data_IF_051308736237
#
_entry.id   IF_051308736237
#
_cell.length_a   1.000
_cell.length_b   1.000
_cell.length_c   1.000
_cell.angle_alpha   90.00
_cell.angle_beta   90.00
_cell.angle_gamma   90.00
#
_symmetry.space_group_name_H-M   'P 1'
#
loop_
_entity.id
_entity.type
_entity.pdbx_description
1 polymer ?
#
# COMPACT_ATOMS: atom_id res chain seq x y z
N UNK A 1 3.95 9.63 14.84
CA UNK A 1 4.98 9.05 13.31
C UNK A 1 5.83 9.00 13.86
N UNK A 2 6.16 7.36 14.30
CA UNK A 2 7.42 7.21 14.27
C UNK A 2 8.14 7.32 13.35
N UNK A 3 9.26 8.52 12.91
CA UNK A 3 9.72 8.67 11.97
C UNK A 3 11.11 7.75 11.77
N UNK A 4 10.58 6.38 11.43
CA UNK A 4 12.14 5.41 10.85
C UNK A 4 12.45 6.02 9.68
N UNK A 5 13.75 6.82 9.76
CA UNK A 5 14.61 7.74 8.64
C UNK A 5 14.40 6.92 7.46
N UNK A 6 14.34 7.30 5.98
CA UNK A 6 14.48 6.39 4.95
C UNK A 6 15.77 5.47 4.95
N UNK A 7 16.88 6.51 5.05
CA UNK A 7 18.37 5.77 5.27
C UNK A 7 18.61 4.92 6.21
N UNK A 8 17.65 4.47 7.42
CA UNK A 8 18.01 3.60 8.45
C UNK A 8 17.09 2.19 7.51
N UNK A 9 16.08 1.96 6.75
CA UNK A 9 15.46 1.31 5.84
C UNK A 9 16.25 1.14 4.84
N UNK A 10 17.20 2.12 3.91
CA UNK A 10 17.69 1.37 2.91
C UNK A 10 19.52 1.03 3.89
N UNK A 11 19.68 0.78 4.95
CA UNK A 11 20.63 -0.10 5.33
C UNK A 11 20.32 -1.37 5.93
N UNK A 12 18.72 -1.18 6.38
CA UNK A 12 18.62 -2.67 6.60
C UNK A 12 18.27 -3.72 5.49
N UNK A 13 18.67 -3.63 3.97
CA UNK A 13 18.71 -4.48 2.94
C UNK A 13 20.26 -4.45 2.23
N UNK A 14 21.61 -3.97 3.04
CA UNK A 14 22.47 -3.39 2.91
C UNK A 14 23.13 -5.18 3.83
N UNK A 15 22.99 -6.33 2.88
CA UNK A 15 23.26 -7.39 3.75
C UNK A 15 24.92 -7.62 3.63
N UNK A 16 26.03 -7.66 4.55
CA UNK A 16 27.54 -7.89 4.78
C UNK A 16 27.75 -8.04 3.07
N UNK A 17 29.18 -7.64 2.92
CA UNK A 17 30.34 -7.62 2.09
C UNK A 17 30.73 -8.76 2.13
N UNK A 18 30.95 -9.71 3.07
CA UNK A 18 31.27 -10.78 3.29
C UNK A 18 30.59 -11.84 2.63
N UNK A 19 29.36 -11.85 2.60
CA UNK A 19 28.43 -12.88 2.13
C UNK A 19 28.30 -12.89 0.69
N UNK A 20 28.43 -11.30 0.45
CA UNK A 20 28.53 -11.24 -1.73
C UNK A 20 29.72 -11.93 -2.04
N UNK A 21 30.48 -11.93 -1.06
CA UNK A 21 32.30 -11.83 -1.72
C UNK A 21 31.98 -13.99 -1.54
N UNK A 22 31.83 -14.52 -0.60
CA UNK A 22 31.71 -15.36 -0.64
C UNK A 22 30.71 -16.56 -1.44
N UNK A 23 29.02 -15.65 -1.67
CA UNK A 23 28.50 -16.37 -2.25
C UNK A 23 27.24 -15.25 -3.30
N UNK A 24 28.46 -14.97 -4.38
CA UNK A 24 27.67 -14.34 -5.09
C UNK A 24 26.72 -14.12 -6.20
N UNK A 25 26.29 -15.86 -6.60
CA UNK A 25 25.36 -15.87 -7.01
C UNK A 25 23.77 -16.25 -6.13
N UNK A 26 23.95 -16.51 -4.96
CA UNK A 26 22.84 -16.13 -3.97
C UNK A 26 22.44 -15.18 -3.68
N UNK A 27 23.36 -13.95 -3.43
CA UNK A 27 22.94 -12.23 -3.31
C UNK A 27 22.65 -11.94 -4.58
N UNK A 28 23.01 -11.91 -5.59
CA UNK A 28 22.47 -11.42 -6.98
C UNK A 28 21.09 -12.27 -7.19
N UNK A 29 20.29 -13.61 -6.64
CA UNK A 29 18.98 -13.98 -7.06
C UNK A 29 17.71 -13.15 -5.87
N UNK A 30 18.67 -13.07 -4.92
CA UNK A 30 17.63 -12.05 -3.63
C UNK A 30 17.54 -10.76 -3.87
N UNK A 31 18.70 -10.01 -4.40
CA UNK A 31 19.02 -8.80 -5.37
C UNK A 31 18.23 -8.48 -6.03
N UNK A 32 18.11 -9.43 -7.11
CA UNK A 32 17.17 -8.84 -8.38
C UNK A 32 15.76 -9.15 -7.69
N UNK A 33 15.17 -10.30 -6.74
CA UNK A 33 13.93 -10.67 -6.69
C UNK A 33 13.84 -9.32 -5.80
N UNK A 34 14.29 -9.07 -4.78
CA UNK A 34 13.79 -7.69 -3.91
C UNK A 34 13.62 -6.72 -4.13
N UNK A 35 14.20 -6.35 -5.35
CA UNK A 35 14.79 -4.97 -5.77
C UNK A 35 13.44 -4.39 -6.65
N UNK A 36 13.01 -5.75 -7.34
CA UNK A 36 11.72 -5.34 -7.93
C UNK A 36 10.90 -5.04 -7.28
N UNK A 37 10.49 -6.17 -6.42
CA UNK A 37 9.42 -5.77 -5.21
C UNK A 37 9.73 -4.55 -4.18
N UNK A 38 10.75 -4.11 -3.91
CA UNK A 38 11.01 -3.12 -3.09
C UNK A 38 10.81 -1.68 -3.97
N UNK A 39 11.57 -1.70 -5.15
CA UNK A 39 10.84 -0.06 -6.07
C UNK A 39 9.40 -0.01 -6.55
N UNK A 40 8.42 -1.02 -6.21
CA UNK A 40 7.16 -1.10 -6.68
C UNK A 40 6.75 -0.99 -5.50
N UNK A 41 6.42 -1.33 -4.25
CA UNK A 41 6.18 -0.89 -2.51
C UNK A 41 6.23 0.43 -2.91
N UNK A 42 7.59 0.74 -2.32
CA UNK A 42 7.87 2.17 -2.66
C UNK A 42 7.21 3.37 -3.30
N UNK A 43 7.13 3.11 -4.62
CA UNK A 43 6.17 3.50 -5.57
C UNK A 43 4.96 3.99 -5.25
N UNK A 44 4.78 2.58 -4.76
CA UNK A 44 3.19 3.10 -3.89
C UNK A 44 2.56 3.10 -2.70
N UNK A 45 3.59 3.47 -2.08
CA UNK A 45 3.57 3.92 -0.89
C UNK A 45 3.68 5.32 -0.60
N UNK A 46 4.75 5.76 -1.84
CA UNK A 46 4.62 7.24 -1.73
C UNK A 46 3.56 8.27 -2.08
N UNK A 47 2.60 7.12 -3.22
CA UNK A 47 1.86 7.51 -4.36
C UNK A 47 0.81 7.92 -3.10
N UNK A 48 0.59 6.89 -2.35
CA UNK A 48 -1.10 6.94 -1.26
C UNK A 48 -0.70 8.04 -0.02
N UNK A 49 0.95 8.31 0.18
CA UNK A 49 0.90 9.47 1.06
C UNK A 49 0.72 10.72 0.48
N UNK A 50 0.88 10.80 -0.93
CA UNK A 50 1.10 11.92 -1.81
C UNK A 50 -0.62 12.47 -1.61
N UNK A 51 -1.31 11.58 -2.33
CA UNK A 51 -2.91 11.19 -2.07
C UNK A 51 -3.65 11.85 -0.96
N UNK A 52 -3.35 11.28 -0.16
CA UNK A 52 -3.97 11.59 1.15
C UNK A 52 -3.35 12.74 1.64
N UNK A 53 -2.03 13.36 1.67
CA UNK A 53 -2.00 14.80 1.69
C UNK A 53 -2.51 15.75 1.02
N UNK A 54 -2.44 15.31 -0.51
CA UNK A 54 -3.15 16.06 -1.18
C UNK A 54 -4.79 15.93 -1.00
N UNK A 55 -5.70 15.10 -0.86
CA UNK A 55 -7.30 15.30 -0.71
C UNK A 55 -7.05 15.61 0.96
N UNK A 56 -6.49 15.48 2.01
CA UNK A 56 -6.44 16.25 3.30
C UNK A 56 -6.62 17.62 2.77
N UNK A 57 -5.59 17.85 2.29
CA UNK A 57 -5.30 19.77 1.71
C UNK A 57 -6.34 20.42 1.41
N UNK A 58 -6.99 19.81 0.55
CA UNK A 58 -8.30 19.71 -0.70
C UNK A 58 -9.41 20.06 0.49
N UNK A 59 -9.57 19.30 1.43
CA UNK A 59 -10.67 19.23 2.31
C UNK A 59 -10.63 20.09 3.28
N UNK A 60 -9.35 21.05 3.90
CA UNK A 60 -8.75 21.98 5.04
C UNK A 60 -9.49 23.34 3.86
N UNK A 61 -8.74 23.54 2.74
CA UNK A 61 -9.17 24.44 2.33
C UNK A 61 -10.62 24.77 1.60
N UNK A 62 -11.17 23.43 1.21
CA UNK A 62 -12.87 23.58 0.81
C UNK A 62 -13.23 23.85 2.47
N UNK A 63 -13.33 23.47 3.37
CA UNK A 63 -13.73 23.54 5.17
C UNK A 63 -13.52 24.97 5.18
N UNK A 64 -12.59 25.55 4.99
CA UNK A 64 -11.96 26.82 5.19
C UNK A 64 -12.86 28.08 4.29
N UNK A 65 -13.19 27.60 3.09
CA UNK A 65 -13.79 28.61 1.77
C UNK A 65 -15.09 28.59 2.08
N UNK A 66 -15.74 27.49 2.30
CA UNK A 66 -17.22 27.43 2.61
C UNK A 66 -18.02 28.51 3.56
N UNK A 67 -17.66 28.65 4.76
CA UNK A 67 -17.60 29.61 5.51
C UNK A 67 -17.37 31.18 4.94
N UNK A 68 -16.43 31.75 4.50
CA UNK A 68 -15.92 32.90 3.69
C UNK A 68 -16.80 33.23 2.92
N UNK A 69 -17.26 32.17 1.63
CA UNK A 69 -18.38 32.65 1.13
C UNK A 69 -19.42 33.12 1.88
N UNK A 70 -20.02 32.52 2.65
CA UNK A 70 -21.18 33.30 3.10
C UNK A 70 -21.25 34.47 3.33
N UNK A 71 -19.85 35.28 4.40
CA UNK A 71 -19.97 36.05 4.76
C UNK A 71 -19.21 37.14 3.95
N UNK A 72 -18.68 36.63 2.54
CA UNK A 72 -18.29 38.14 1.73
C UNK A 72 -18.89 37.54 0.36
N UNK A 73 -19.23 38.01 -0.09
CA UNK A 73 -20.15 37.74 -1.70
C UNK A 73 -19.11 38.31 -2.52
N UNK A 74 -18.11 37.14 -2.32
CA UNK A 74 -17.05 37.59 -4.17
C UNK A 74 -17.32 37.03 -5.30
N UNK A 75 -18.56 37.14 -6.07
CA UNK A 75 -18.87 37.34 -6.95
C UNK A 75 -19.97 38.71 -6.73
N UNK A 76 -20.29 39.26 -7.66
CA UNK A 76 -21.62 40.65 -7.79
C UNK A 76 -22.76 40.01 -7.95
N UNK A 77 -22.69 38.54 -8.35
CA UNK A 77 -24.18 38.21 -9.14
C UNK A 77 -24.57 36.79 -8.09
N UNK A 78 -25.96 36.98 -7.36
CA UNK A 78 -25.75 36.01 -6.37
C UNK A 78 -26.24 34.77 -7.09
N UNK A 79 -26.33 34.27 -7.96
CA UNK A 79 -26.69 33.33 -9.15
C UNK A 79 -24.89 32.21 -9.03
N UNK A 80 -24.12 33.53 -9.30
CA UNK A 80 -22.74 32.77 -9.26
C UNK A 80 -22.32 31.72 -8.12
N UNK A 81 -22.64 32.77 -6.80
CA UNK A 81 -22.34 32.38 -5.72
C UNK A 81 -23.11 30.96 -4.84
N UNK A 82 -24.27 30.83 -5.70
CA UNK A 82 -24.90 29.52 -5.89
C UNK A 82 -24.67 28.24 -6.37
N UNK A 83 -24.54 28.85 -7.79
CA UNK A 83 -23.42 27.58 -8.71
C UNK A 83 -22.11 27.03 -7.99
N UNK A 84 -21.17 28.25 -7.41
CA UNK A 84 -19.89 27.75 -6.86
C UNK A 84 -19.89 27.31 -5.24
N UNK A 85 -21.35 27.43 -4.60
CA UNK A 85 -21.01 26.39 -3.52
C UNK A 85 -21.38 25.01 -3.48
N UNK A 86 -22.80 24.81 -4.90
CA UNK A 86 -22.86 23.68 -5.28
C UNK A 86 -21.46 23.16 -5.76
N UNK A 87 -20.72 23.55 -6.47
CA UNK A 87 -19.42 22.60 -7.04
C UNK A 87 -18.72 22.22 -5.59
N UNK A 88 -18.52 23.29 -4.81
CA UNK A 88 -17.63 23.00 -3.87
C UNK A 88 -18.14 21.79 -3.35
N UNK A 89 -19.54 22.07 -2.68
CA UNK A 89 -20.08 20.86 -1.71
C UNK A 89 -20.11 19.41 -2.81
N UNK A 90 -19.90 19.57 -4.40
CA UNK A 90 -19.93 18.50 -4.43
C UNK A 90 -18.13 17.85 -4.69
N UNK A 91 -17.54 18.71 -4.76
CA UNK A 91 -16.33 18.24 -4.19
C UNK A 91 -16.10 17.67 -3.44
N UNK A 92 -16.25 18.27 -1.85
CA UNK A 92 -16.10 18.03 -0.50
C UNK A 92 -16.54 16.33 -0.72
N UNK A 93 -17.84 16.10 -1.28
CA UNK A 93 -18.89 14.92 -1.17
C UNK A 93 -17.89 13.46 -1.88
N UNK A 94 -17.07 14.29 -3.41
CA UNK A 94 -16.13 13.43 -3.80
C UNK A 94 -14.81 12.84 -3.47
N UNK A 95 -14.32 14.11 -2.56
CA UNK A 95 -13.04 13.78 -1.63
C UNK A 95 -13.76 13.08 -0.66
N UNK A 96 -14.26 13.22 0.40
CA UNK A 96 -15.32 12.70 1.49
C UNK A 96 -15.59 10.49 0.80
N UNK A 97 -15.90 10.74 -0.42
CA UNK A 97 -16.28 9.10 -0.88
C UNK A 97 -14.85 8.26 -1.02
N UNK A 98 -14.33 9.19 -1.87
CA UNK A 98 -12.55 8.87 -2.62
C UNK A 98 -11.98 8.41 -1.19
N UNK A 99 -11.71 9.54 -0.41
CA UNK A 99 -11.21 8.73 0.90
C UNK A 99 -11.55 7.64 1.50
N UNK A 100 -13.30 7.62 1.54
CA UNK A 100 -13.92 6.06 2.13
C UNK A 100 -13.13 5.23 1.72
N UNK A 101 -13.81 5.09 0.32
CA UNK A 101 -13.82 4.13 -0.97
C UNK A 101 -11.78 3.10 -0.86
N UNK A 102 -11.00 4.32 -0.95
CA UNK A 102 -9.41 3.81 -0.92
C UNK A 102 -8.78 3.30 0.44
N UNK A 103 -9.55 3.86 1.56
CA UNK A 103 -9.00 3.24 2.74
C UNK A 103 -7.62 3.64 3.16
N UNK A 104 -6.64 4.71 2.67
CA UNK A 104 -5.61 4.89 2.42
C UNK A 104 -4.96 4.49 3.17
N UNK A 105 -5.00 4.77 4.75
CA UNK A 105 -4.56 4.68 6.23
C UNK A 105 -4.32 2.80 6.34
N UNK A 106 -5.27 2.05 5.92
CA UNK A 106 -5.08 0.65 6.18
C UNK A 106 -4.11 -0.02 4.84
N UNK A 107 -4.49 0.74 3.81
CA UNK A 107 -3.48 0.09 2.38
C UNK A 107 -1.66 1.06 2.99
N UNK A 108 -1.63 1.95 3.28
CA UNK A 108 -0.16 2.63 3.76
C UNK A 108 0.23 1.51 4.57
N UNK A 109 -1.04 1.13 6.27
CA UNK A 109 -0.05 0.61 6.64
C UNK A 109 -0.26 -1.06 6.53
N UNK A 110 -1.03 -1.69 5.63
CA UNK A 110 -0.66 -2.93 4.97
C UNK A 110 0.65 -3.20 4.10
N UNK A 111 1.17 -1.88 3.34
CA UNK A 111 2.65 -1.67 2.75
C UNK A 111 3.75 -1.41 3.53
N UNK A 112 3.76 -0.88 4.74
CA UNK A 112 4.55 -0.83 5.35
C UNK A 112 4.89 -1.85 6.38
N UNK A 113 3.80 -2.67 6.84
CA UNK A 113 4.12 -4.30 7.67
C UNK A 113 4.35 -4.68 6.75
N UNK A 114 4.37 -5.44 5.33
CA UNK A 114 5.15 -5.57 4.64
C UNK A 114 6.80 -5.61 4.58
N UNK A 115 6.73 -4.34 4.21
CA UNK A 115 8.11 -3.68 4.35
C UNK A 115 8.90 -4.40 5.50
N UNK A 116 8.37 -4.43 6.44
CA UNK A 116 9.38 -4.89 7.66
C UNK A 116 9.30 -6.47 7.47
N UNK A 117 8.39 -7.27 7.43
CA UNK A 117 8.36 -8.37 7.10
C UNK A 117 9.41 -8.80 5.85
N UNK A 118 9.45 -8.11 4.97
CA UNK A 118 11.01 -8.85 3.97
C UNK A 118 12.15 -7.76 4.44
N UNK A 119 11.82 -7.35 5.16
CA UNK A 119 13.19 -6.81 6.17
C UNK A 119 13.56 -7.71 6.68
N UNK A 120 12.95 -8.69 7.65
CA UNK A 120 12.79 -9.62 8.42
C UNK A 120 13.50 -10.90 7.84
N UNK A 121 12.99 -11.14 6.58
CA UNK A 121 13.03 -12.77 5.80
C UNK A 121 14.51 -12.09 5.18
N UNK A 122 15.11 -11.06 5.43
CA UNK A 122 16.25 -10.66 4.46
C UNK A 122 17.44 -10.96 5.76
N UNK A 123 17.23 -10.55 6.59
CA UNK A 123 17.92 -10.34 7.86
C UNK A 123 18.03 -11.90 8.51
N UNK A 124 16.81 -13.11 8.13
CA UNK A 124 17.42 -14.11 8.89
C UNK A 124 17.94 -14.75 7.44
N UNK A 125 17.74 -15.06 6.40
CA UNK A 125 18.78 -15.30 5.13
C UNK A 125 20.54 -14.95 5.76
N UNK A 126 20.76 -13.46 5.78
CA UNK A 126 21.62 -13.33 6.12
C UNK A 126 22.15 -14.05 7.53
N UNK A 127 21.62 -14.37 8.22
CA UNK A 127 22.36 -14.63 9.39
C UNK A 127 22.24 -16.07 9.12
N UNK A 128 21.56 -17.07 8.41
CA UNK A 128 21.68 -18.28 8.08
C UNK A 128 22.85 -18.24 6.67
N UNK A 129 23.10 -17.38 5.95
CA UNK A 129 24.86 -17.57 5.38
C UNK A 129 25.98 -16.89 6.52
N UNK A 130 25.66 -16.18 7.05
CA UNK A 130 26.85 -16.08 8.00
C UNK A 130 27.39 -17.45 8.88
N UNK A 131 26.35 -18.03 9.52
CA UNK A 131 26.28 -19.51 10.34
C UNK A 131 27.13 -20.54 8.84
N UNK A 132 26.93 -20.60 8.09
CA UNK A 132 27.04 -21.54 6.84
C UNK A 132 28.91 -20.98 6.62
N UNK A 133 29.11 -19.81 6.07
CA UNK A 133 30.09 -19.59 6.32
C UNK A 133 31.32 -19.79 7.02
N UNK A 134 30.45 -19.63 8.63
CA UNK A 134 31.48 -19.81 9.95
C UNK A 134 31.64 -21.65 9.99
N UNK A 135 30.83 -22.29 9.27
CA UNK A 135 30.59 -23.88 9.57
C UNK A 135 31.88 -24.60 9.52
N UNK A 136 32.69 -23.99 7.95
CA UNK A 136 34.06 -24.49 8.05
C UNK A 136 33.50 -26.08 6.80
N UNK A 137 32.25 -26.52 6.78
CA UNK A 137 31.92 -27.45 6.12
C UNK A 137 32.41 -27.73 4.80
N UNK A 138 32.25 -28.97 4.28
CA UNK A 138 32.70 -29.33 2.61
C UNK A 138 31.53 -28.81 1.88
N UNK A 139 30.17 -28.79 2.30
CA UNK A 139 29.11 -28.68 1.37
C UNK A 139 28.32 -27.22 1.65
N UNK A 140 29.09 -26.20 1.95
CA UNK A 140 28.57 -24.90 2.17
C UNK A 140 27.87 -24.07 1.37
N UNK A 141 28.67 -24.41 -0.20
CA UNK A 141 27.58 -24.13 -0.98
C UNK A 141 26.11 -24.41 -1.50
N UNK A 142 26.06 -25.73 -1.29
CA UNK A 142 24.98 -26.88 -1.43
C UNK A 142 23.61 -25.90 -0.72
N UNK A 143 24.35 -26.11 0.86
CA UNK A 143 23.31 -25.42 1.60
C UNK A 143 22.87 -24.15 1.71
N UNK A 144 24.06 -22.92 1.06
CA UNK A 144 23.90 -21.76 0.96
C UNK A 144 22.27 -21.88 0.12
N UNK A 145 22.38 -22.91 -1.22
CA UNK A 145 21.71 -22.66 -2.14
C UNK A 145 19.90 -23.10 -1.68
N UNK A 146 20.27 -23.88 -1.11
CA UNK A 146 18.65 -24.68 -0.38
C UNK A 146 17.99 -23.38 0.93
N UNK A 147 19.41 -23.47 1.56
CA UNK A 147 18.34 -22.34 2.34
C UNK A 147 18.04 -20.60 1.74
N UNK A 148 18.51 -20.30 1.05
CA UNK A 148 18.11 -19.03 -0.49
C UNK A 148 16.80 -19.71 -0.76
N UNK A 149 17.08 -20.80 -1.36
CA UNK A 149 15.46 -21.50 -1.94
C UNK A 149 14.16 -21.37 -1.19
N UNK A 150 14.60 -21.56 0.08
CA UNK A 150 13.91 -22.03 1.34
C UNK A 150 13.47 -20.00 1.45
N UNK A 151 13.74 -18.99 1.75
CA UNK A 151 13.60 -17.71 1.50
C UNK A 151 12.89 -17.36 0.33
N UNK A 152 13.03 -17.80 -0.66
CA UNK A 152 12.59 -17.42 -2.01
C UNK A 152 11.51 -17.97 -1.80
N UNK A 153 11.00 -19.00 -1.62
CA UNK A 153 9.39 -19.85 -1.62
C UNK A 153 8.84 -19.09 -0.39
N UNK A 154 9.36 -18.37 1.08
CA UNK A 154 8.30 -18.05 1.80
C UNK A 154 8.06 -16.25 1.43
N UNK A 155 8.72 -15.71 0.78
CA UNK A 155 9.22 -14.65 0.05
C UNK A 155 7.62 -14.46 -0.71
N UNK A 156 7.87 -15.51 -1.94
CA UNK A 156 6.51 -15.88 -2.68
C UNK A 156 5.54 -16.54 -1.90
N UNK A 157 5.30 -17.16 -1.28
CA UNK A 157 4.32 -17.31 -0.61
C UNK A 157 3.24 -15.89 -0.16
N UNK A 158 4.05 -15.34 0.71
CA UNK A 158 3.91 -13.82 1.33
C UNK A 158 3.18 -13.44 -0.23
N UNK A 159 3.75 -13.09 -1.10
CA UNK A 159 3.11 -12.58 -2.07
C UNK A 159 1.87 -13.09 -2.65
N UNK A 160 2.06 -14.11 -2.77
CA UNK A 160 0.90 -14.89 -3.32
C UNK A 160 -0.64 -14.73 -2.52
N UNK A 161 -0.33 -14.73 -0.88
CA UNK A 161 -1.05 -14.37 0.09
C UNK A 161 -1.91 -13.11 -0.01
N UNK A 162 -0.82 -11.71 -0.20
CA UNK A 162 -0.92 -10.58 -0.32
C UNK A 162 -1.96 -10.28 -1.45
N UNK A 163 -1.55 -11.14 -2.81
CA UNK A 163 -2.50 -11.01 -3.95
C UNK A 163 -3.79 -11.18 -3.88
N UNK A 164 -4.02 -12.60 -3.26
CA UNK A 164 -5.20 -12.99 -2.92
C UNK A 164 -5.91 -12.26 -1.77
N UNK A 165 -5.52 -11.58 -1.18
CA UNK A 165 -6.06 -10.57 0.21
C UNK A 165 -6.35 -8.95 -1.07
N UNK A 166 -5.59 -8.77 -1.25
CA UNK A 166 -6.04 -7.55 -2.41
C UNK A 166 -7.35 -7.71 -3.45
N UNK A 167 -7.34 -8.97 -3.98
CA UNK A 167 -8.40 -9.85 -4.80
C UNK A 167 -9.57 -9.90 -4.34
N UNK A 168 -9.37 -10.38 -2.94
CA UNK A 168 -10.90 -10.73 -2.57
C UNK A 168 -11.31 -9.34 -1.61
N UNK A 169 -10.41 -7.84 -1.66
CA UNK A 169 -10.95 -7.15 -1.21
C UNK A 169 -11.05 -6.19 -2.32
N UNK A 170 -11.39 -6.96 -3.75
CA UNK A 170 -12.14 -6.12 -4.62
C UNK A 170 -13.36 -7.02 -4.95
N UNK A 171 -14.14 -6.73 -4.41
CA UNK A 171 -15.41 -7.27 -4.86
C UNK A 171 -15.90 -7.55 -6.56
N UNK A 172 -16.15 -8.59 -6.86
CA UNK A 172 -16.65 -8.58 -8.23
C UNK A 172 -17.68 -7.83 -8.34
N UNK A 173 -17.98 -7.18 -9.91
CA UNK A 173 -19.11 -6.26 -9.58
C UNK A 173 -20.76 -7.20 -10.23
N UNK A 174 -20.33 -8.27 -9.91
CA UNK A 174 -21.48 -9.40 -10.29
C UNK A 174 -22.07 -9.63 -8.45
N UNK A 175 -21.36 -9.52 -7.59
CA UNK A 175 -21.64 -9.85 -6.46
C UNK A 175 -22.44 -8.28 -5.92
N UNK A 176 -21.96 -7.34 -6.48
CA UNK A 176 -22.60 -5.63 -5.85
C UNK A 176 -23.88 -5.53 -6.66
N UNK A 177 -23.82 -6.50 -7.78
CA UNK A 177 -25.10 -6.25 -8.64
C UNK A 177 -26.55 -6.95 -8.10
N UNK A 178 -26.12 -8.05 -7.27
CA UNK A 178 -27.06 -8.99 -5.96
C UNK A 178 -27.24 -8.83 -5.58
N UNK A 179 -26.79 -7.88 -4.37
CA UNK A 179 -26.91 -7.31 -3.07
C UNK A 179 -28.17 -5.89 -3.56
N UNK A 180 -27.75 -5.59 -4.54
CA UNK A 180 -28.61 -4.60 -5.29
C UNK A 180 -29.70 -4.65 -5.31
N UNK A 181 -29.87 -5.56 -5.87
CA UNK A 181 -31.28 -6.09 -6.46
C UNK A 181 -32.16 -6.83 -5.41
N UNK A 182 -31.63 -7.54 -4.43
CA UNK A 182 -32.33 -7.94 -3.05
C UNK A 182 -33.23 -6.87 -1.90
N UNK A 183 -33.16 -5.21 -3.13
CA UNK A 183 -33.56 -3.96 -1.72
C UNK A 183 -34.79 -3.86 -3.15
N UNK A 184 -35.25 -4.38 -3.85
CA UNK A 184 -36.25 -3.75 -4.32
C UNK A 184 -37.60 -3.94 -3.86
N UNK A 185 -38.18 -3.50 -3.25
CA UNK A 185 -39.55 -3.84 -2.79
C UNK A 185 -40.46 -4.27 -3.62
N UNK A 186 -41.14 -5.47 -3.22
CA UNK A 186 -42.28 -5.71 -4.36
C UNK A 186 -43.28 -4.65 -3.87
N UNK A 187 -43.80 -4.26 -4.75
CA UNK A 187 -44.97 -3.22 -5.04
C UNK A 187 -46.11 -4.19 -4.23
N UNK A 188 -46.81 -3.33 -3.34
CA UNK A 188 -47.91 -3.90 -2.37
C UNK A 188 -49.31 -3.75 -3.82
N UNK A 189 -49.57 -5.34 -4.56
CA UNK A 189 -50.55 -5.56 -4.68
C UNK A 189 -52.05 -5.14 -4.16
N UNK A 190 -52.50 -4.02 -4.79
CA UNK A 190 -53.37 -3.49 -4.84
C UNK A 190 -54.59 -4.24 -5.65
N UNK A 191 -55.57 -4.81 -4.24
CA UNK A 191 -56.55 -6.08 -4.52
C UNK A 191 -57.92 -4.55 -5.06
N UNK A 192 -58.41 -5.57 -5.60
CA UNK A 192 -59.88 -4.34 -6.24
C UNK A 192 -61.11 -4.96 -5.39
#
# INVERSE_FOLDING_TARGET
MLGVSRAALSRSYQWSPEISKAFPSCAQLIDKFLTLHRKRYRRLASLHVVWFKVIGAIEVVLSITLPVLFVVPILSNDQANYVFLAIVSVIVAIAAGLRNFYSWDTNWRLYRSQEFVLAGLVAEWEVAMLQILHSGAADVQERALSDTAAVLAKATELFEHENSTLFNAVVPPEVARRSVRVVQPTSPSVAP
#
